data_IF_296566839745
#
_entry.id   IF_296566839745
#
_cell.length_a   1.000
_cell.length_b   1.000
_cell.length_c   1.000
_cell.angle_alpha   90.00
_cell.angle_beta   90.00
_cell.angle_gamma   90.00
#
_symmetry.space_group_name_H-M   'P 1'
#
loop_
_entity.id
_entity.type
_entity.pdbx_description
1 polymer ?
#
# COMPACT_ATOMS: atom_id res chain seq x y z
N UNK A 1 -12.63 -33.15 8.57
CA UNK A 1 -11.57 -32.82 7.80
C UNK A 1 -11.42 -32.03 6.84
N UNK A 2 -10.43 -31.22 6.86
CA UNK A 2 -10.33 -29.79 6.34
C UNK A 2 -10.22 -30.16 5.14
N UNK A 3 -11.22 -29.23 4.15
CA UNK A 3 -10.77 -29.06 2.58
C UNK A 3 -9.48 -28.28 2.56
N UNK A 4 -8.64 -29.18 1.68
CA UNK A 4 -7.74 -28.23 0.93
C UNK A 4 -8.16 -26.57 0.37
N UNK A 5 -8.50 -25.75 0.75
CA UNK A 5 -8.23 -24.48 0.06
C UNK A 5 -7.19 -24.78 -0.57
N UNK A 6 -7.16 -24.77 -2.26
CA UNK A 6 -6.44 -24.33 -2.69
C UNK A 6 -6.59 -22.93 -3.23
N UNK A 7 -4.61 -22.57 -3.04
CA UNK A 7 -4.54 -21.15 -3.37
C UNK A 7 -5.31 -20.50 -4.20
N UNK A 8 -6.43 -19.84 -3.77
CA UNK A 8 -7.50 -18.92 -4.65
C UNK A 8 -6.40 -17.98 -5.37
N UNK A 9 -6.24 -18.11 -6.66
CA UNK A 9 -5.70 -17.21 -7.25
C UNK A 9 -6.80 -16.69 -7.59
N UNK A 10 -6.49 -15.59 -6.53
CA UNK A 10 -7.48 -14.20 -6.92
C UNK A 10 -7.53 -13.62 -8.32
N UNK A 11 -8.60 -13.88 -9.43
CA UNK A 11 -8.09 -13.47 -10.59
C UNK A 11 -7.70 -11.98 -11.20
N UNK A 12 -8.10 -11.11 -10.05
CA UNK A 12 -8.06 -9.67 -9.60
C UNK A 12 -6.56 -8.99 -9.74
N UNK A 13 -5.55 -10.33 -8.97
CA UNK A 13 -4.57 -9.25 -8.16
C UNK A 13 -3.33 -9.16 -8.58
N UNK A 14 -2.64 -9.74 -10.01
CA UNK A 14 -2.00 -9.35 -10.55
C UNK A 14 -2.13 -7.60 -11.00
N UNK A 15 -1.07 -6.51 -10.39
CA UNK A 15 -0.88 -5.24 -10.78
C UNK A 15 -1.02 -5.47 -11.88
N UNK A 16 -1.52 -4.71 -12.59
CA UNK A 16 -1.47 -4.06 -14.05
C UNK A 16 0.13 -3.34 -13.97
N UNK A 17 1.27 -4.18 -14.41
CA UNK A 17 2.31 -3.66 -14.19
C UNK A 17 2.65 -2.41 -14.98
N UNK A 18 1.66 -1.92 -16.00
CA UNK A 18 1.32 -0.95 -17.19
C UNK A 18 1.25 0.48 -16.51
N UNK A 19 0.55 0.06 -15.16
CA UNK A 19 -0.44 1.03 -14.07
C UNK A 19 0.59 1.66 -12.60
N UNK A 20 1.47 0.72 -12.94
CA UNK A 20 2.66 0.75 -12.05
C UNK A 20 2.85 2.81 -11.62
N UNK A 21 3.37 3.18 -10.80
CA UNK A 21 3.20 4.15 -10.55
C UNK A 21 5.19 4.19 -10.13
N UNK A 22 5.42 5.21 -10.93
CA UNK A 22 7.35 5.15 -10.93
C UNK A 22 7.75 5.24 -9.68
N UNK A 23 7.34 5.66 -8.63
CA UNK A 23 8.08 4.87 -7.02
C UNK A 23 7.69 3.47 -6.62
N UNK A 24 6.99 3.02 -7.01
CA UNK A 24 5.98 1.68 -7.20
C UNK A 24 7.07 0.66 -7.81
N UNK A 25 7.41 0.79 -9.57
CA UNK A 25 8.30 0.28 -10.05
C UNK A 25 9.74 0.50 -9.12
N UNK A 26 10.00 1.53 -9.06
CA UNK A 26 11.60 2.00 -8.14
C UNK A 26 11.23 0.88 -6.89
N UNK A 27 10.64 0.56 -6.25
CA UNK A 27 10.35 0.35 -4.83
C UNK A 27 10.42 -1.27 -5.57
N UNK A 28 9.92 -2.23 -6.24
CA UNK A 28 10.05 -3.31 -6.74
C UNK A 28 11.77 -3.94 -7.06
N UNK A 29 12.07 -3.13 -7.80
CA UNK A 29 13.69 -3.07 -8.39
C UNK A 29 14.43 -3.30 -7.36
N UNK A 30 14.00 -2.26 -6.06
CA UNK A 30 14.77 -2.01 -4.91
C UNK A 30 14.98 -3.58 -4.22
N UNK A 31 13.90 -3.89 -4.11
CA UNK A 31 13.69 -4.74 -3.06
C UNK A 31 13.60 -6.09 -3.25
N UNK A 32 13.70 -6.07 -4.89
CA UNK A 32 13.95 -7.62 -5.83
C UNK A 32 12.65 -8.66 -5.79
N UNK A 33 11.84 -7.92 -5.63
CA UNK A 33 10.45 -8.62 -5.62
C UNK A 33 9.97 -8.82 -7.53
N UNK A 34 8.99 -9.53 -7.77
CA UNK A 34 8.44 -9.63 -8.78
C UNK A 34 6.93 -9.34 -9.23
N UNK A 35 6.63 -9.28 -7.92
CA UNK A 35 5.00 -8.97 -7.66
C UNK A 35 4.79 -7.77 -6.46
N UNK A 36 3.65 -7.34 -6.09
CA UNK A 36 2.93 -6.10 -4.73
C UNK A 36 1.72 -7.17 -4.20
N UNK A 37 1.56 -8.33 -4.29
CA UNK A 37 1.10 -8.96 -3.90
C UNK A 37 0.42 -8.50 -2.03
N UNK A 38 1.54 -8.43 -1.42
CA UNK A 38 1.48 -8.01 -0.31
C UNK A 38 0.78 -6.70 0.05
N UNK A 39 0.17 -5.99 -1.11
CA UNK A 39 -0.45 -4.57 -0.89
C UNK A 39 -1.64 -4.89 -1.91
N UNK A 40 -2.10 -6.20 -1.78
CA UNK A 40 -3.65 -6.46 -2.28
C UNK A 40 -4.59 -5.83 -1.64
N UNK A 41 -4.54 -5.65 -0.75
CA UNK A 41 -5.70 -5.17 0.63
C UNK A 41 -5.57 -3.85 0.55
N UNK A 42 -4.74 -2.82 -0.02
CA UNK A 42 -4.54 -1.88 0.39
C UNK A 42 -5.41 -1.03 -1.02
N UNK A 43 -6.23 -0.15 -0.79
CA UNK A 43 -6.68 0.79 -1.50
C UNK A 43 -7.34 2.01 -1.46
N UNK A 44 -7.48 2.66 -2.64
CA UNK A 44 -8.18 4.27 -1.86
C UNK A 44 -9.42 3.94 -1.54
N UNK A 45 -9.76 4.65 -0.44
CA UNK A 45 -10.84 4.88 0.31
C UNK A 45 -11.19 6.73 0.89
N UNK A 46 -12.46 6.59 1.42
CA UNK A 46 -12.88 7.96 1.87
C UNK A 46 -12.84 7.63 3.67
N UNK A 47 -12.79 8.14 4.21
CA UNK A 47 -13.11 8.45 6.24
C UNK A 47 -13.56 10.13 5.51
N UNK A 48 -14.53 10.02 6.58
CA UNK A 48 -15.68 10.99 6.93
C UNK A 48 -14.91 12.15 5.49
N UNK A 49 -15.64 11.50 4.53
CA UNK A 49 -15.57 12.70 3.26
C UNK A 49 -14.62 12.95 2.67
N UNK A 50 -13.30 12.54 3.29
CA UNK A 50 -12.35 12.59 2.76
C UNK A 50 -11.20 11.45 2.34
N UNK A 51 -11.18 11.63 1.29
CA UNK A 51 -9.97 10.61 0.76
C UNK A 51 -8.83 10.02 1.67
N UNK A 52 -8.60 8.65 1.89
CA UNK A 52 -7.70 8.07 2.82
C UNK A 52 -7.34 6.80 1.99
N UNK A 53 -6.34 6.37 1.93
CA UNK A 53 -5.23 5.05 2.28
C UNK A 53 -6.40 4.27 3.00
N UNK A 54 -6.64 3.04 2.92
CA UNK A 54 -7.19 1.84 3.81
C UNK A 54 -6.48 0.69 3.31
N UNK A 55 -5.29 0.45 4.41
CA UNK A 55 -4.64 -0.94 4.61
C UNK A 55 -5.83 -1.88 5.51
N UNK A 56 -6.33 -3.10 4.91
CA UNK A 56 -6.90 -4.19 5.77
C UNK A 56 -6.10 -4.79 6.60
N UNK A 57 -5.03 -5.12 6.26
CA UNK A 57 -3.78 -5.62 7.12
C UNK A 57 -3.82 -5.14 8.50
N UNK A 58 -3.92 -3.89 8.67
CA UNK A 58 -3.73 -3.11 9.69
C UNK A 58 -5.37 -2.59 10.07
N UNK A 59 -5.91 -2.93 9.46
CA UNK A 59 -7.20 -2.31 9.78
C UNK A 59 -7.11 -0.45 9.90
N UNK A 60 -6.15 -0.28 9.37
CA UNK A 60 -6.02 1.56 9.32
C UNK A 60 -6.64 2.10 8.36
N UNK A 61 -6.82 3.48 8.62
CA UNK A 61 -6.72 4.80 7.93
C UNK A 61 -5.58 5.58 7.58
N UNK A 62 -4.85 5.80 6.33
CA UNK A 62 -4.18 7.04 6.51
C UNK A 62 -4.64 8.03 5.71
N UNK A 63 -5.24 9.31 5.77
CA UNK A 63 -5.92 10.53 5.83
C UNK A 63 -4.46 10.95 4.93
N UNK A 64 -5.57 11.69 2.98
CA UNK A 64 -4.51 12.40 2.10
C UNK A 64 -5.13 13.56 2.28
N UNK A 65 -3.89 14.79 1.70
CA UNK A 65 -4.02 16.35 1.87
C UNK A 65 -5.11 16.22 1.07
N UNK A 66 -6.35 16.86 1.16
CA UNK A 66 -7.49 17.48 -0.07
C UNK A 66 -7.18 17.93 -0.78
N UNK A 67 -5.64 18.70 -1.06
CA UNK A 67 -5.36 19.13 -2.30
C UNK A 67 -4.57 18.20 -3.31
N UNK A 68 -4.90 17.02 -2.97
CA UNK A 68 -4.38 15.91 -3.66
C UNK A 68 -5.73 15.57 -4.76
N UNK A 69 -4.98 15.98 -6.10
CA UNK A 69 -5.89 15.64 -7.37
C UNK A 69 -5.75 13.71 -7.27
N UNK A 70 -6.70 12.86 -7.24
CA UNK A 70 -6.84 11.52 -7.71
C UNK A 70 -7.44 11.32 -8.93
N UNK A 71 -7.14 10.82 -9.38
CA UNK A 71 -7.44 10.22 -11.27
C UNK A 71 -9.25 9.67 -11.52
N UNK A 72 -9.70 9.34 -12.21
CA UNK A 72 -11.24 9.27 -12.04
C UNK A 72 -11.53 7.43 -11.99
N UNK A 73 -10.09 6.58 -11.96
CA UNK A 73 -10.96 5.54 -12.07
C UNK A 73 -10.72 4.80 -11.49
N UNK A 74 -10.74 3.39 -10.64
CA UNK A 74 -9.95 2.77 -9.24
C UNK A 74 -8.96 2.40 -9.42
N UNK A 75 -8.45 1.39 -10.31
CA UNK A 75 -7.09 1.05 -10.39
C UNK A 75 -5.75 2.22 -10.35
N UNK A 76 -6.29 2.74 -10.93
CA UNK A 76 -5.01 4.21 -10.73
C UNK A 76 -4.76 4.94 -9.31
N UNK A 77 -5.94 4.85 -8.56
CA UNK A 77 -5.94 5.34 -7.62
C UNK A 77 -6.10 4.24 -6.46
N UNK A 78 -6.10 3.16 -6.32
CA UNK A 78 -5.42 2.27 -5.50
C UNK A 78 -4.11 2.07 -5.61
N UNK A 79 -3.42 2.17 -6.99
CA UNK A 79 -1.61 2.11 -6.82
C UNK A 79 -1.07 3.08 -6.34
N UNK A 80 -1.81 4.34 -6.53
CA UNK A 80 -1.61 5.91 -5.52
C UNK A 80 -1.63 5.56 -4.16
N UNK A 81 -2.77 4.50 -3.85
CA UNK A 81 -2.99 4.39 -2.28
C UNK A 81 -1.44 3.04 -1.74
N UNK A 82 -1.49 2.32 -2.59
CA UNK A 82 -0.25 1.46 -2.40
C UNK A 82 0.88 1.92 -2.36
N UNK A 83 1.27 3.41 -3.13
CA UNK A 83 2.32 4.12 -3.51
C UNK A 83 2.70 4.87 -2.26
N UNK A 84 1.21 5.46 -1.46
CA UNK A 84 1.44 6.40 -0.22
C UNK A 84 2.04 5.88 1.01
N UNK A 85 1.22 4.41 0.92
CA UNK A 85 1.17 3.31 2.05
C UNK A 85 2.62 3.05 2.26
N UNK A 86 3.36 2.73 1.10
CA UNK A 86 5.21 2.47 0.87
C UNK A 86 5.17 3.71 1.46
N UNK A 87 5.46 5.38 1.39
CA UNK A 87 5.93 6.25 0.91
C UNK A 87 5.98 6.47 3.09
N UNK A 88 4.70 6.56 3.56
CA UNK A 88 4.44 6.66 4.55
C UNK A 88 4.96 5.39 5.41
N UNK A 89 5.76 4.15 5.39
CA UNK A 89 6.04 3.32 6.25
C UNK A 89 7.64 3.53 5.73
N UNK A 90 8.60 3.70 5.00
CA UNK A 90 9.39 4.10 4.73
C UNK A 90 10.15 5.94 5.12
N UNK A 91 8.68 6.42 5.22
CA UNK A 91 9.06 8.01 6.05
C UNK A 91 10.32 8.11 7.04
N UNK A 92 11.35 9.10 6.84
CA UNK A 92 11.88 9.60 7.71
C UNK A 92 12.00 9.76 9.27
N UNK A 93 10.24 10.69 9.01
CA UNK A 93 9.11 10.97 10.02
C UNK A 93 8.18 9.47 10.97
N UNK A 94 8.51 8.53 10.51
CA UNK A 94 7.73 7.28 10.95
C UNK A 94 7.70 7.59 12.36
N UNK A 95 7.21 7.06 12.69
CA UNK A 95 6.98 6.91 14.70
C UNK A 95 7.79 5.81 15.31
N UNK A 96 8.25 4.87 13.99
CA UNK A 96 8.97 3.76 14.52
C UNK A 96 10.42 3.87 14.46
N UNK A 97 10.54 5.13 13.67
CA UNK A 97 12.18 5.52 14.11
C UNK A 97 12.46 6.12 14.94
N UNK A 98 11.59 7.21 15.44
CA UNK A 98 11.57 7.33 17.16
C UNK A 98 12.10 6.38 18.15
N UNK A 99 10.91 5.39 18.39
CA UNK A 99 11.04 4.45 18.90
C UNK A 99 11.85 3.39 18.58
N UNK A 100 12.59 2.71 17.44
CA UNK A 100 13.91 2.29 17.19
C UNK A 100 15.16 3.47 17.60
N UNK A 101 14.99 4.55 17.50
CA UNK A 101 16.52 5.27 18.08
C UNK A 101 16.33 5.37 19.45
N UNK A 102 15.18 5.39 20.22
CA UNK A 102 15.03 5.07 21.58
C UNK A 102 15.26 3.69 22.45
N UNK A 103 15.44 2.91 21.77
CA UNK A 103 14.93 2.06 22.40
C UNK A 103 15.96 0.62 21.54
N UNK A 104 16.62 0.96 20.46
CA UNK A 104 17.82 -0.13 19.70
C UNK A 104 18.23 -0.45 20.90
N UNK A 105 18.38 -1.98 21.17
CA UNK A 105 19.45 -2.65 21.89
C UNK A 105 20.91 -2.61 21.23
N UNK A 106 21.97 -2.44 21.64
CA UNK A 106 23.26 -2.86 20.43
C UNK A 106 23.43 -4.04 19.91
#
# INVERSE_FOLDING_TARGET
MGQHIGYRYDVNLVPDYDRLTPYLTQYLEMMGWDDLNWLEDVHMGYEEGNAAVFDRNANGWIRIPKSMKLPNNQQDRDMIARELLVKFQMSDRHPMRDLNRAYRKF
#
